data_IF_130310623982
#
_entry.id   IF_130310623982
#
_cell.length_a   1.000
_cell.length_b   1.000
_cell.length_c   1.000
_cell.angle_alpha   90.00
_cell.angle_beta   90.00
_cell.angle_gamma   90.00
#
_symmetry.space_group_name_H-M   'P 1'
#
loop_
_entity.id
_entity.type
_entity.pdbx_description
1 polymer ?
#
# COMPACT_ATOMS: atom_id res chain seq x y z
N UNK A 1 -9.18 -83.43 -2.01
CA UNK A 1 -8.00 -81.79 -2.21
C UNK A 1 -8.79 -80.95 -3.25
N UNK A 2 -9.87 -79.87 -2.90
CA UNK A 2 -10.20 -78.93 -3.71
C UNK A 2 -10.44 -77.68 -2.31
N UNK A 3 -9.52 -76.61 -3.01
CA UNK A 3 -8.91 -75.03 -1.58
C UNK A 3 -10.21 -74.76 -2.19
N UNK A 4 -10.70 -73.78 -1.12
CA UNK A 4 -12.19 -72.65 -1.17
C UNK A 4 -11.29 -71.70 -0.77
N UNK A 5 -11.46 -70.66 -1.95
CA UNK A 5 -10.68 -69.32 -1.94
C UNK A 5 -11.14 -68.09 -1.48
N UNK A 6 -10.77 -67.40 -0.47
CA UNK A 6 -11.74 -66.35 0.70
C UNK A 6 -11.24 -65.18 0.25
N UNK A 7 -12.18 -64.75 -0.24
CA UNK A 7 -12.40 -62.87 -1.05
C UNK A 7 -12.48 -62.01 0.11
N UNK A 8 -11.46 -61.58 0.39
CA UNK A 8 -11.27 -60.37 1.52
C UNK A 8 -12.23 -58.81 0.99
N UNK A 9 -12.92 -58.50 1.23
CA UNK A 9 -14.08 -57.51 0.79
C UNK A 9 -13.18 -55.95 1.76
N UNK A 10 -12.64 -55.16 1.10
CA UNK A 10 -11.84 -54.12 1.62
C UNK A 10 -12.75 -53.22 2.05
N UNK A 11 -12.92 -52.30 3.02
CA UNK A 11 -13.76 -51.53 3.73
C UNK A 11 -13.42 -49.87 3.28
N UNK A 12 -13.47 -50.10 1.73
CA UNK A 12 -13.01 -47.89 1.74
C UNK A 12 -13.64 -47.12 2.51
N UNK A 13 -13.04 -46.79 3.38
CA UNK A 13 -13.29 -45.54 4.56
C UNK A 13 -13.23 -44.15 3.27
N UNK A 14 -14.68 -43.87 3.15
CA UNK A 14 -14.75 -42.13 2.20
C UNK A 14 -14.73 -41.50 2.93
N UNK A 15 -13.68 -41.08 3.40
CA UNK A 15 -13.31 -39.18 4.67
C UNK A 15 -13.89 -38.33 3.79
N UNK A 16 -15.15 -37.87 3.61
CA UNK A 16 -15.60 -36.54 4.08
C UNK A 16 -15.03 -35.49 4.34
N UNK A 17 -14.46 -34.91 3.73
CA UNK A 17 -13.43 -34.00 3.46
C UNK A 17 -14.40 -32.66 3.96
N UNK A 18 -14.71 -32.37 4.96
CA UNK A 18 -15.67 -31.21 5.38
C UNK A 18 -14.62 -29.66 4.40
N UNK A 19 -15.59 -28.72 3.67
CA UNK A 19 -14.55 -27.47 3.19
C UNK A 19 -14.04 -26.85 4.45
N UNK A 20 -13.19 -26.44 4.15
CA UNK A 20 -12.53 -25.79 5.08
C UNK A 20 -13.06 -24.12 4.93
N UNK A 21 -13.44 -24.07 6.07
CA UNK A 21 -13.92 -22.42 6.24
C UNK A 21 -12.53 -21.35 5.74
N UNK A 22 -13.25 -21.26 4.84
CA UNK A 22 -12.67 -19.50 4.26
C UNK A 22 -12.03 -18.24 4.97
N UNK A 23 -10.42 -18.46 4.74
CA UNK A 23 -9.92 -17.49 5.59
C UNK A 23 -10.32 -16.00 5.84
N UNK A 24 -10.78 -15.42 6.86
CA UNK A 24 -11.01 -13.83 7.12
C UNK A 24 -10.07 -13.14 6.55
N UNK A 25 -10.85 -12.06 6.86
CA UNK A 25 -9.89 -10.84 5.98
C UNK A 25 -8.82 -10.03 6.53
N UNK A 26 -8.34 -9.25 5.94
CA UNK A 26 -7.28 -8.70 7.10
C UNK A 26 -7.37 -8.53 8.72
N UNK A 27 -8.60 -7.14 8.16
CA UNK A 27 -9.40 -6.49 9.38
C UNK A 27 -9.68 -7.59 10.79
N UNK A 28 -10.64 -7.89 9.99
CA UNK A 28 -11.14 -9.31 11.02
C UNK A 28 -9.84 -10.15 11.72
N UNK A 29 -8.91 -10.71 10.89
CA UNK A 29 -8.32 -11.46 11.67
C UNK A 29 -7.06 -10.25 12.72
N UNK A 30 -7.07 -9.40 12.08
CA UNK A 30 -6.49 -8.41 13.20
C UNK A 30 -6.88 -8.51 14.30
N UNK A 31 -8.45 -7.84 13.93
CA UNK A 31 -9.43 -7.59 15.60
C UNK A 31 -9.18 -8.91 15.96
N UNK A 32 -9.36 -9.97 15.34
CA UNK A 32 -9.56 -11.50 16.56
C UNK A 32 -8.31 -11.80 17.12
N UNK A 33 -6.97 -11.02 16.78
CA UNK A 33 -5.63 -11.59 16.98
C UNK A 33 -5.12 -10.38 18.21
N UNK A 34 -5.53 -9.17 17.96
CA UNK A 34 -4.72 -8.26 18.65
C UNK A 34 -5.47 -8.28 19.95
N UNK A 35 -6.25 -9.08 20.90
CA UNK A 35 -6.12 -9.11 22.35
C UNK A 35 -5.52 -10.24 22.79
N UNK A 36 -5.32 -11.36 22.00
CA UNK A 36 -4.30 -12.47 22.47
C UNK A 36 -2.69 -11.70 22.48
N UNK A 37 -2.34 -10.87 21.15
CA UNK A 37 -1.18 -10.19 21.16
C UNK A 37 -0.66 -9.36 22.14
N UNK A 38 -2.27 -8.53 22.52
CA UNK A 38 -1.78 -7.72 23.87
C UNK A 38 -1.78 -7.98 25.07
N UNK A 39 -2.41 -9.49 25.02
CA UNK A 39 -2.17 -10.37 26.52
C UNK A 39 -0.37 -11.05 26.64
N UNK A 40 0.11 -11.27 25.19
CA UNK A 40 0.88 -11.58 25.26
C UNK A 40 2.10 -10.99 25.54
N UNK A 41 2.29 -9.23 24.78
CA UNK A 41 2.87 -8.09 25.56
C UNK A 41 2.79 -7.98 26.70
N UNK A 42 1.49 -8.07 27.31
CA UNK A 42 1.46 -7.30 29.23
C UNK A 42 2.33 -8.81 29.83
N UNK A 43 2.24 -9.95 29.46
CA UNK A 43 3.24 -11.14 29.74
C UNK A 43 4.49 -11.03 30.25
N UNK A 44 5.01 -10.40 29.01
CA UNK A 44 6.39 -10.01 28.78
C UNK A 44 6.96 -8.23 29.57
N UNK A 45 5.53 -7.61 30.40
CA UNK A 45 6.21 -7.12 30.97
C UNK A 45 6.32 -5.69 29.98
N UNK A 46 5.75 -5.40 28.91
CA UNK A 46 5.88 -4.06 28.20
C UNK A 46 4.80 -3.57 28.22
N UNK A 47 5.48 -2.12 28.45
CA UNK A 47 4.25 -1.03 28.67
C UNK A 47 4.10 0.00 27.39
N UNK A 48 5.25 0.66 26.95
CA UNK A 48 4.88 1.08 25.37
C UNK A 48 5.19 0.66 24.35
N UNK A 49 4.39 0.49 23.89
CA UNK A 49 4.51 -1.13 22.34
C UNK A 49 4.19 0.13 20.75
N UNK A 50 5.11 -0.03 19.88
CA UNK A 50 4.95 0.73 18.67
C UNK A 50 4.82 -0.19 17.56
N UNK A 51 4.69 -0.32 16.39
CA UNK A 51 4.24 -1.15 15.33
C UNK A 51 5.16 -0.76 14.10
N UNK A 52 5.78 -1.04 14.11
CA UNK A 52 6.92 -0.80 12.55
C UNK A 52 6.75 -1.72 11.16
N UNK A 53 6.97 -1.00 10.36
CA UNK A 53 6.58 -1.47 8.97
C UNK A 53 7.17 -3.32 8.75
N UNK A 54 6.12 -3.97 8.16
CA UNK A 54 6.59 -5.58 8.06
C UNK A 54 7.31 -5.57 6.71
N UNK A 55 8.21 -6.83 6.60
CA UNK A 55 8.59 -7.27 5.41
C UNK A 55 8.13 -7.67 4.53
N UNK A 56 7.89 -7.91 3.73
CA UNK A 56 6.81 -8.44 2.29
C UNK A 56 7.81 -9.09 1.65
N UNK A 57 7.31 -10.67 1.00
CA UNK A 57 7.78 -11.19 -0.13
C UNK A 57 6.79 -12.12 -0.50
N UNK A 58 6.92 -11.90 -2.40
CA UNK A 58 5.70 -12.61 -3.35
C UNK A 58 6.55 -13.84 -3.14
N UNK A 59 5.28 -14.95 -3.26
CA UNK A 59 5.49 -16.40 -3.64
C UNK A 59 6.83 -16.76 -4.54
N UNK A 60 7.97 -17.38 -4.08
CA UNK A 60 9.21 -17.34 -5.21
C UNK A 60 10.58 -16.40 -4.35
N UNK A 61 9.98 -15.30 -4.22
CA UNK A 61 11.27 -14.30 -3.66
C UNK A 61 12.33 -15.47 -2.89
N UNK A 62 13.37 -14.86 -2.94
CA UNK A 62 14.34 -15.27 -2.11
C UNK A 62 14.56 -14.36 -0.68
N UNK A 63 14.50 -13.51 -0.39
CA UNK A 63 14.29 -12.72 0.69
C UNK A 63 13.03 -11.87 1.09
N UNK A 64 12.35 -11.15 1.98
CA UNK A 64 11.76 -10.65 2.25
C UNK A 64 12.78 -9.00 2.36
N UNK A 65 11.86 -8.42 1.41
CA UNK A 65 12.12 -6.43 1.18
C UNK A 65 11.39 -5.74 2.56
N UNK A 66 11.67 -4.76 2.98
CA UNK A 66 10.54 -3.24 3.25
C UNK A 66 10.46 -2.67 2.19
N UNK A 67 10.87 -3.30 1.05
CA UNK A 67 10.16 -2.43 -0.36
C UNK A 67 9.22 -3.58 -1.61
N UNK A 68 7.71 -3.64 -0.86
CA UNK A 68 7.31 -4.05 -1.84
C UNK A 68 5.94 -3.55 -2.07
N UNK A 69 5.96 -2.50 -2.26
CA UNK A 69 4.71 -1.20 -2.15
C UNK A 69 4.14 -0.96 -0.80
N UNK A 70 2.85 -0.49 -0.84
CA UNK A 70 2.63 0.25 0.41
C UNK A 70 1.96 -0.83 1.48
N UNK A 71 1.84 -1.93 0.86
CA UNK A 71 1.74 -2.98 2.01
C UNK A 71 2.52 -3.34 3.05
N UNK A 72 3.93 -3.05 3.09
CA UNK A 72 4.97 -2.85 4.11
C UNK A 72 4.08 -2.22 5.35
N UNK A 73 3.73 -0.70 5.05
CA UNK A 73 3.30 0.24 6.10
C UNK A 73 1.90 -0.08 6.26
N UNK A 74 1.05 -0.35 5.85
CA UNK A 74 -0.29 -0.68 5.48
C UNK A 74 -0.49 -1.84 6.55
N UNK A 75 -0.15 -2.72 6.55
CA UNK A 75 0.23 -4.05 7.26
C UNK A 75 0.46 -3.62 9.04
N UNK A 76 1.37 -2.66 8.93
CA UNK A 76 1.61 -1.71 10.79
C UNK A 76 0.95 -1.15 11.08
N UNK A 77 0.40 -0.21 10.20
CA UNK A 77 -0.83 0.44 10.26
C UNK A 77 -2.27 -0.09 11.09
N UNK A 78 -2.72 -1.03 10.23
CA UNK A 78 -3.70 -1.53 10.51
C UNK A 78 -3.79 -2.41 11.67
N UNK A 79 -2.83 -3.11 11.86
CA UNK A 79 -2.14 -3.70 13.43
C UNK A 79 -2.01 -2.74 14.37
N UNK A 80 -1.62 -1.70 14.27
CA UNK A 80 -1.48 -0.46 15.51
C UNK A 80 -2.91 -0.11 15.99
N UNK A 81 -4.10 0.29 15.40
CA UNK A 81 -5.73 0.41 15.20
C UNK A 81 -6.02 -0.65 15.74
N UNK A 82 -5.64 -1.83 15.16
CA UNK A 82 -6.11 -3.30 16.21
C UNK A 82 -6.03 -3.51 17.47
N UNK A 83 -4.54 -3.60 17.95
CA UNK A 83 -3.60 -3.42 19.33
C UNK A 83 -4.58 -2.24 19.80
N UNK A 84 -4.81 -0.94 19.29
CA UNK A 84 -5.89 0.05 20.32
C UNK A 84 -6.76 -0.67 20.49
N UNK A 85 -7.75 -1.14 19.33
CA UNK A 85 -9.19 -1.41 19.78
C UNK A 85 -8.66 -2.57 20.71
N UNK A 86 -8.14 -3.81 20.40
CA UNK A 86 -8.11 -4.80 21.34
C UNK A 86 -7.19 -4.58 22.89
N UNK A 87 -7.13 -3.46 23.15
CA UNK A 87 -6.39 -3.24 24.20
C UNK A 87 -7.75 -3.20 25.27
N UNK A 88 -7.27 -3.82 26.50
CA UNK A 88 -8.13 -3.62 27.80
C UNK A 88 -7.96 -1.63 28.30
N UNK A 89 -9.27 -1.25 28.29
CA UNK A 89 -9.73 -0.03 28.64
C UNK A 89 -8.91 0.18 30.30
N UNK A 90 -9.09 -0.79 31.46
CA UNK A 90 -8.87 -0.57 32.78
C UNK A 90 -7.57 -1.00 32.97
N UNK A 91 -6.85 -1.54 31.90
CA UNK A 91 -5.40 -1.76 32.26
C UNK A 91 -4.47 -1.24 30.80
N UNK A 92 -4.43 -0.29 30.24
CA UNK A 92 -3.82 -0.30 28.95
C UNK A 92 -2.60 -0.46 29.00
N UNK A 93 -1.70 -1.39 28.01
CA UNK A 93 -0.97 -0.49 27.66
C UNK A 93 -0.29 0.55 26.67
N UNK A 94 0.60 1.27 26.59
CA UNK A 94 0.73 2.78 25.84
C UNK A 94 0.94 1.76 24.04
N UNK A 95 0.14 2.37 23.37
CA UNK A 95 0.19 2.23 21.75
C UNK A 95 0.95 3.21 21.66
N UNK A 96 2.28 3.01 20.94
CA UNK A 96 2.97 4.28 19.82
C UNK A 96 2.19 4.57 18.79
N UNK A 97 1.49 5.53 18.79
CA UNK A 97 0.86 6.47 17.29
C UNK A 97 2.23 6.09 16.13
N UNK A 98 2.02 5.95 14.88
CA UNK A 98 2.82 6.00 13.84
C UNK A 98 4.66 5.58 13.57
N UNK A 99 4.87 4.39 14.71
CA UNK A 99 6.20 4.15 14.85
C UNK A 99 6.86 4.22 13.38
N UNK A 100 6.31 3.93 12.78
CA UNK A 100 7.71 3.83 11.49
C UNK A 100 7.55 4.94 10.90
N UNK A 101 6.64 6.19 11.38
CA UNK A 101 7.05 7.53 10.25
C UNK A 101 8.08 8.40 11.49
N UNK A 102 7.55 7.98 12.94
CA UNK A 102 9.03 8.28 13.58
C UNK A 102 10.75 7.91 13.30
N UNK A 103 10.32 6.46 13.07
CA UNK A 103 11.53 5.75 12.91
C UNK A 103 12.41 6.05 11.52
N UNK A 104 11.69 6.62 10.69
CA UNK A 104 11.73 6.77 9.55
C UNK A 104 12.24 8.65 9.20
N UNK A 105 12.03 9.33 10.59
CA UNK A 105 13.17 10.56 10.32
C UNK A 105 14.12 9.99 11.84
N UNK A 106 14.41 9.10 12.05
CA UNK A 106 14.99 8.96 12.97
C UNK A 106 17.14 8.45 12.88
N UNK A 107 17.93 9.36 12.60
CA UNK A 107 19.21 8.68 12.66
C UNK A 107 19.57 7.42 12.51
N UNK A 108 19.68 6.58 11.36
CA UNK A 108 19.73 5.05 11.79
C UNK A 108 19.08 4.46 12.36
N UNK A 109 17.71 5.05 12.78
CA UNK A 109 16.76 3.65 13.19
C UNK A 109 16.16 3.09 12.09
N UNK A 110 16.06 1.26 12.66
CA UNK A 110 15.77 0.48 11.57
C UNK A 110 15.54 -0.96 12.59
N UNK A 111 14.74 -1.50 12.12
CA UNK A 111 14.71 -2.88 12.95
C UNK A 111 15.82 -3.48 12.55
N UNK A 112 16.18 -3.73 11.48
CA UNK A 112 16.84 -5.12 10.89
C UNK A 112 18.32 -5.38 11.29
N UNK A 113 18.90 -4.21 12.13
CA UNK A 113 20.09 -4.38 12.66
C UNK A 113 20.04 -4.41 14.11
N UNK A 114 21.43 -4.51 14.50
CA UNK A 114 21.20 -4.67 16.48
C UNK A 114 21.51 -3.04 16.52
N UNK A 115 22.10 -1.94 15.70
CA UNK A 115 22.46 -0.54 15.98
C UNK A 115 21.37 0.19 15.55
N UNK A 116 20.46 -0.64 14.63
CA UNK A 116 19.19 0.76 14.12
C UNK A 116 18.53 0.29 14.92
N UNK A 117 18.01 -0.93 15.89
CA UNK A 117 17.11 -1.10 16.79
C UNK A 117 17.61 0.02 18.05
N UNK A 118 18.92 -0.16 18.50
CA UNK A 118 19.61 0.59 19.51
C UNK A 118 18.94 1.67 19.37
N UNK A 119 19.11 2.82 17.98
CA UNK A 119 18.93 3.40 17.89
C UNK A 119 16.97 4.28 17.47
N UNK A 120 16.10 3.06 17.67
CA UNK A 120 15.07 3.09 17.54
C UNK A 120 14.71 3.09 19.27
N UNK A 121 15.16 2.47 20.05
CA UNK A 121 14.63 2.75 21.63
C UNK A 121 15.51 3.67 22.39
N UNK A 122 16.21 4.06 21.57
CA UNK A 122 16.89 5.62 22.37
C UNK A 122 15.41 6.95 21.52
N UNK A 123 15.22 7.07 20.93
CA UNK A 123 14.27 7.66 20.32
C UNK A 123 12.70 8.31 21.48
N UNK A 124 12.09 9.02 21.12
CA UNK A 124 10.44 9.21 21.70
C UNK A 124 9.81 9.33 20.60
N UNK A 125 8.54 8.95 20.93
CA UNK A 125 7.37 8.90 20.30
C UNK A 125 5.90 9.05 20.69
N UNK A 126 5.10 9.19 20.52
CA UNK A 126 3.76 9.87 20.42
C UNK A 126 3.00 8.77 21.05
N UNK A 127 2.24 8.46 21.96
CA UNK A 127 1.11 7.70 22.54
C UNK A 127 -0.06 8.05 21.39
N UNK A 128 -0.93 6.66 20.90
CA UNK A 128 -2.00 7.22 20.10
C UNK A 128 -3.10 7.80 20.64
N UNK A 129 -3.01 7.77 21.98
CA UNK A 129 -3.71 9.10 23.07
C UNK A 129 -3.19 10.10 24.18
N UNK A 130 -3.80 11.20 24.04
CA UNK A 130 -3.02 12.05 25.14
C UNK A 130 -1.84 12.50 24.33
N UNK A 131 -1.29 13.41 24.95
CA UNK A 131 -0.34 14.27 24.25
C UNK A 131 1.31 13.93 24.55
N UNK A 132 1.46 13.15 25.45
CA UNK A 132 2.77 12.32 26.01
C UNK A 132 3.34 11.64 25.03
N UNK A 133 4.99 11.98 25.50
CA UNK A 133 5.97 11.12 24.30
C UNK A 133 6.23 9.98 25.14
N UNK A 134 6.72 8.84 24.27
CA UNK A 134 7.27 7.70 25.76
C UNK A 134 8.71 7.13 25.54
N UNK A 135 9.11 6.88 25.89
CA UNK A 135 10.28 5.79 25.16
C UNK A 135 9.51 4.17 24.93
N UNK A 136 9.81 3.84 23.75
CA UNK A 136 9.17 2.69 23.82
C UNK A 136 10.17 1.42 24.47
N UNK A 137 9.15 0.27 24.92
CA UNK A 137 9.93 -0.65 25.35
C UNK A 137 10.23 -1.72 24.39
N UNK A 138 8.88 -2.14 23.22
CA UNK A 138 9.46 -3.03 22.50
C UNK A 138 8.76 -2.71 21.23
N UNK A 139 8.74 -2.84 20.04
CA UNK A 139 8.38 -2.58 18.93
C UNK A 139 7.50 -3.96 18.37
N UNK A 140 6.34 -3.92 17.40
CA UNK A 140 5.69 -5.22 17.15
C UNK A 140 6.00 -4.92 15.31
N UNK A 141 6.72 -5.87 14.83
CA UNK A 141 6.95 -5.97 13.19
C UNK A 141 6.51 -7.12 12.88
N UNK A 142 7.09 -7.73 11.67
CA UNK A 142 6.97 -9.38 11.10
C UNK A 142 7.77 -9.34 9.33
N UNK A 143 7.08 -10.67 9.43
CA UNK A 143 6.89 -10.50 7.76
C UNK A 143 5.34 -11.17 6.93
N UNK A 144 5.22 -10.52 5.97
CA UNK A 144 4.19 -11.50 5.28
C UNK A 144 4.54 -11.68 3.65
N UNK A 145 3.79 -12.58 3.96
CA UNK A 145 4.13 -13.51 2.70
C UNK A 145 2.79 -13.40 1.60
N UNK A 146 3.00 -13.38 0.42
CA UNK A 146 2.15 -12.76 -0.67
C UNK A 146 2.15 -14.19 -1.54
N UNK A 147 0.99 -15.00 -1.37
CA UNK A 147 0.50 -16.03 -2.31
C UNK A 147 1.09 -15.74 -3.45
N UNK A 148 0.80 -16.92 -4.56
CA UNK A 148 1.59 -16.32 -5.87
C UNK A 148 -0.31 -16.25 -7.33
N UNK A 149 -1.27 -16.77 -6.29
CA UNK A 149 -2.32 -15.96 -6.85
C UNK A 149 -3.02 -15.14 -6.46
N UNK A 150 -2.33 -14.22 -5.39
CA UNK A 150 -2.68 -12.84 -5.02
C UNK A 150 -3.82 -13.19 -3.84
N UNK A 151 -4.09 -14.10 -3.74
CA UNK A 151 -5.76 -14.78 -3.05
C UNK A 151 -5.44 -14.60 -1.57
N UNK A 152 -4.15 -15.14 -0.90
CA UNK A 152 -3.67 -15.47 0.51
C UNK A 152 -2.05 -14.28 0.90
N UNK A 153 -2.63 -13.91 2.31
CA UNK A 153 -1.48 -13.14 2.60
C UNK A 153 -1.28 -14.05 3.85
N UNK A 154 -0.56 -14.38 4.26
CA UNK A 154 0.14 -15.22 5.64
C UNK A 154 0.89 -14.28 6.31
N UNK A 155 0.75 -13.90 7.10
CA UNK A 155 1.54 -12.64 8.04
C UNK A 155 2.35 -13.54 9.42
N UNK A 156 3.19 -13.39 9.98
CA UNK A 156 4.29 -13.52 10.98
C UNK A 156 4.70 -12.29 11.72
N UNK A 157 4.14 -12.36 13.01
CA UNK A 157 4.03 -11.26 13.74
C UNK A 157 5.54 -11.33 14.68
N UNK A 158 6.20 -10.47 14.87
CA UNK A 158 7.63 -10.43 15.39
C UNK A 158 7.28 -9.51 16.36
N UNK A 159 8.45 -9.67 17.53
CA UNK A 159 8.41 -8.67 18.73
C UNK A 159 9.90 -8.50 18.61
N UNK A 160 10.22 -6.85 18.57
CA UNK A 160 11.88 -6.35 19.21
C UNK A 160 11.68 -5.92 20.27
N UNK A 161 12.67 -6.74 21.22
CA UNK A 161 12.78 -6.45 22.60
C UNK A 161 13.93 -5.86 22.86
N UNK A 162 13.48 -4.96 23.33
CA UNK A 162 14.79 -3.57 24.19
C UNK A 162 15.99 -3.98 24.94
N UNK A 163 14.70 -5.62 25.63
CA UNK A 163 16.17 -5.63 26.90
C UNK A 163 17.54 -6.27 26.20
N UNK A 164 17.28 -7.48 25.03
CA UNK A 164 18.13 -8.48 24.95
C UNK A 164 18.20 -7.93 23.08
N UNK A 165 17.79 -6.67 22.65
CA UNK A 165 17.67 -6.87 21.50
C UNK A 165 17.73 -7.11 19.89
N UNK A 166 16.81 -8.22 20.58
CA UNK A 166 16.43 -9.52 19.81
C UNK A 166 15.09 -9.28 18.97
N UNK A 167 15.29 -10.34 17.91
CA UNK A 167 13.40 -9.98 17.32
C UNK A 167 13.05 -11.71 17.64
N UNK A 168 11.84 -12.07 17.95
CA UNK A 168 11.51 -12.92 18.50
C UNK A 168 10.29 -12.98 18.56
N UNK A 169 9.45 -14.12 17.55
CA UNK A 169 8.31 -14.47 17.58
C UNK A 169 6.91 -14.02 18.39
N UNK A 170 5.88 -13.50 17.75
CA UNK A 170 4.72 -13.07 18.94
C UNK A 170 3.83 -13.55 18.44
N UNK A 171 3.37 -14.86 19.18
CA UNK A 171 2.30 -15.57 18.43
C UNK A 171 2.21 -16.32 17.29
N UNK A 172 1.12 -16.66 16.93
CA UNK A 172 0.80 -17.73 15.72
C UNK A 172 0.88 -16.89 14.56
N UNK A 173 1.59 -17.17 12.88
CA UNK A 173 1.18 -17.08 11.89
C UNK A 173 -0.19 -16.53 11.65
N UNK A 174 -0.75 -16.17 10.76
CA UNK A 174 -2.55 -16.04 10.33
C UNK A 174 -2.14 -16.32 8.71
N UNK A 175 -3.23 -16.36 8.54
CA UNK A 175 -3.36 -17.00 7.43
C UNK A 175 -4.68 -15.60 7.01
N UNK A 176 -4.79 -14.96 6.00
CA UNK A 176 -6.06 -14.20 5.28
C UNK A 176 -6.03 -13.92 4.07
N UNK A 177 -7.37 -13.77 3.34
CA UNK A 177 -8.04 -13.60 2.94
C UNK A 177 -7.76 -12.26 2.28
N UNK A 178 -6.74 -12.12 0.93
CA UNK A 178 -6.50 -11.03 0.27
C UNK A 178 -7.56 -10.24 -0.40
N UNK A 179 -7.70 -9.14 -0.88
CA UNK A 179 -8.94 -8.42 -1.19
C UNK A 179 -8.17 -7.71 -2.52
N UNK A 180 -9.06 -7.21 -3.30
CA UNK A 180 -8.84 -6.27 -4.42
C UNK A 180 -8.47 -4.96 -4.45
N UNK A 181 -9.07 -4.46 -3.19
CA UNK A 181 -8.51 -3.08 -2.57
C UNK A 181 -6.55 -2.81 -2.47
N UNK A 182 -6.19 -4.58 -1.82
CA UNK A 182 -4.99 -4.37 -1.60
C UNK A 182 -4.08 -4.57 -2.56
N UNK A 183 -4.56 -4.97 -3.64
CA UNK A 183 -3.50 -5.20 -5.06
C UNK A 183 -3.05 -3.76 -5.42
N UNK A 184 -4.15 -2.62 -5.14
CA UNK A 184 -3.43 -1.04 -5.48
C UNK A 184 -2.05 -0.95 -4.47
N UNK A 185 -1.92 -1.71 -3.16
CA UNK A 185 -1.20 -1.66 -2.20
C UNK A 185 0.56 -2.52 -2.83
N UNK A 186 -0.02 -3.35 -3.37
CA UNK A 186 0.99 -4.86 -3.58
C UNK A 186 1.68 -3.92 -5.19
N UNK A 187 0.89 -2.72 -5.65
CA UNK A 187 1.30 -2.09 -6.90
C UNK A 187 1.04 -3.57 -8.08
N UNK A 188 0.04 -3.50 -7.71
CA UNK A 188 -0.20 -4.76 -9.00
C UNK A 188 -1.32 -4.04 -9.95
N UNK A 189 -1.06 -4.18 -11.13
CA UNK A 189 -1.90 -3.64 -12.21
C UNK A 189 -3.19 -4.38 -12.18
N UNK A 190 -4.50 -3.81 -12.95
CA UNK A 190 -5.87 -4.39 -13.15
C UNK A 190 -6.53 -4.02 -13.97
N UNK A 191 -7.53 -4.31 -14.51
CA UNK A 191 -9.01 -3.58 -15.01
C UNK A 191 -10.12 -4.58 -15.05
N UNK A 192 -11.24 -3.80 -14.81
CA UNK A 192 -12.55 -4.36 -14.56
C UNK A 192 -13.11 -3.92 -15.31
N UNK A 193 -14.13 -4.69 -16.27
CA UNK A 193 -15.61 -4.41 -16.38
C UNK A 193 -16.45 -3.58 -16.24
N UNK A 194 -17.45 -3.31 -16.47
CA UNK A 194 -18.41 -2.03 -16.19
C UNK A 194 -19.28 -2.49 -15.38
N UNK A 195 -19.26 -3.83 -14.47
CA UNK A 195 -19.98 -4.23 -13.41
C UNK A 195 -20.02 -3.18 -12.22
N UNK A 196 -21.10 -2.40 -12.36
CA UNK A 196 -21.29 -1.79 -11.22
C UNK A 196 -21.46 -2.84 -9.91
N UNK A 197 -20.82 -2.43 -8.93
CA UNK A 197 -21.32 -3.50 -7.49
C UNK A 197 -22.69 -2.73 -7.21
N UNK A 198 -23.55 -3.67 -7.82
CA UNK A 198 -25.56 -3.13 -7.46
C UNK A 198 -25.42 -3.89 -6.18
N UNK A 199 -25.00 -4.59 -5.27
CA UNK A 199 -25.14 -5.15 -4.00
C UNK A 199 -24.07 -5.73 -3.38
N UNK A 200 -23.96 -5.92 -2.21
CA UNK A 200 -22.85 -6.13 -1.39
C UNK A 200 -22.53 -8.18 -0.95
N UNK A 201 -23.47 -8.68 -1.43
CA UNK A 201 -23.43 -9.98 -2.37
C UNK A 201 -23.10 -9.74 -3.85
N UNK A 202 -22.88 -9.37 -4.31
CA UNK A 202 -21.49 -9.09 -5.74
C UNK A 202 -20.37 -9.04 -5.57
N UNK A 203 -20.02 -8.15 -4.86
CA UNK A 203 -18.72 -7.71 -4.22
C UNK A 203 -17.74 -9.08 -4.19
N UNK A 204 -18.18 -10.06 -3.53
CA UNK A 204 -17.03 -11.02 -3.53
C UNK A 204 -16.94 -11.38 -4.79
N UNK A 205 -17.57 -11.63 -5.89
CA UNK A 205 -17.47 -12.01 -7.15
C UNK A 205 -16.60 -11.22 -7.82
N UNK A 206 -16.95 -9.59 -7.28
CA UNK A 206 -15.75 -8.60 -8.18
C UNK A 206 -14.58 -8.71 -7.69
N UNK A 207 -14.21 -8.87 -6.52
CA UNK A 207 -13.04 -8.90 -5.87
C UNK A 207 -12.33 -9.99 -6.53
N UNK A 208 -12.79 -10.97 -6.68
CA UNK A 208 -11.92 -12.32 -7.10
C UNK A 208 -11.69 -12.23 -9.19
N UNK A 209 -12.71 -11.06 -9.65
CA UNK A 209 -12.41 -11.07 -11.04
C UNK A 209 -11.29 -10.37 -10.79
N UNK A 210 -11.13 -9.13 -10.33
CA UNK A 210 -10.10 -8.27 -10.03
C UNK A 210 -8.69 -8.83 -10.20
N UNK A 211 -8.93 -10.22 -8.22
CA UNK A 211 -7.56 -10.69 -8.19
C UNK A 211 -7.16 -11.66 -9.56
N UNK A 212 -8.43 -12.44 -10.31
CA UNK A 212 -7.91 -13.70 -11.68
C UNK A 212 -7.24 -12.55 -12.59
N UNK A 213 -8.02 -11.18 -12.60
CA UNK A 213 -7.54 -10.36 -13.58
C UNK A 213 -6.15 -10.21 -13.37
N UNK A 214 -5.70 -9.79 -12.07
CA UNK A 214 -4.26 -9.11 -12.09
C UNK A 214 -3.44 -9.89 -12.15
N UNK A 215 -3.31 -11.33 -11.69
CA UNK A 215 -2.81 -12.69 -11.83
C UNK A 215 -2.31 -13.65 -13.56
N UNK A 216 -3.50 -13.23 -13.97
CA UNK A 216 -3.38 -13.12 -15.74
C UNK A 216 -2.45 -12.17 -16.51
N UNK A 217 -2.58 -10.68 -15.72
CA UNK A 217 -1.64 -9.87 -16.10
C UNK A 217 0.11 -10.21 -16.16
N UNK A 218 -0.09 -10.05 -14.50
CA UNK A 218 1.22 -11.33 -14.43
C UNK A 218 1.94 -12.24 -14.61
N UNK A 219 0.99 -12.95 -15.65
CA UNK A 219 1.51 -13.75 -16.27
C UNK A 219 1.46 -13.93 -17.77
N UNK A 220 1.29 -12.40 -18.15
CA UNK A 220 1.34 -11.95 -19.31
C UNK A 220 -0.09 -12.47 -20.60
N UNK A 221 -1.38 -13.12 -19.50
CA UNK A 221 -2.30 -13.97 -20.35
C UNK A 221 -3.08 -13.01 -20.70
N UNK A 222 -3.44 -12.15 -19.62
CA UNK A 222 -3.95 -10.62 -20.10
C UNK A 222 -3.54 -9.21 -20.37
N UNK A 223 -4.18 -8.35 -21.01
CA UNK A 223 -3.89 -7.09 -21.48
C UNK A 223 -3.82 -6.65 -20.46
N UNK A 224 -2.67 -5.65 -20.72
CA UNK A 224 -1.87 -4.86 -19.56
C UNK A 224 -3.26 -3.15 -19.56
N UNK A 225 -3.79 -3.02 -18.62
CA UNK A 225 -4.78 -1.35 -18.13
C UNK A 225 -4.33 -0.38 -19.47
N UNK A 226 -2.91 0.05 -19.08
CA UNK A 226 -2.66 0.93 -20.33
C UNK A 226 -2.63 0.74 -21.62
N UNK A 227 -2.74 -0.53 -22.11
CA UNK A 227 -2.95 -0.97 -23.42
C UNK A 227 -4.06 -1.27 -23.92
N UNK A 228 -5.39 -1.79 -22.70
CA UNK A 228 -6.41 -2.07 -23.11
C UNK A 228 -7.15 -0.90 -23.60
N UNK A 229 -7.73 -0.78 -24.73
CA UNK A 229 -8.69 0.32 -25.44
C UNK A 229 -10.62 0.41 -24.70
N UNK A 230 -10.49 -0.37 -23.86
CA UNK A 230 -11.82 -0.40 -22.89
C UNK A 230 -10.98 0.15 -21.58
N UNK A 231 -9.89 0.34 -20.76
CA UNK A 231 -9.54 1.30 -20.05
C UNK A 231 -10.39 2.24 -20.07
N UNK A 232 -10.67 2.78 -18.57
CA UNK A 232 -11.74 3.94 -18.62
C UNK A 232 -10.97 5.56 -19.03
N UNK A 233 -9.50 5.17 -18.30
CA UNK A 233 -9.23 5.80 -18.10
C UNK A 233 -7.23 6.04 -18.56
N UNK A 234 -7.37 6.83 -19.21
CA UNK A 234 -5.48 6.75 -20.10
C UNK A 234 -4.51 7.54 -19.19
N UNK A 235 -3.68 7.17 -18.19
CA UNK A 235 -2.23 8.28 -18.08
C UNK A 235 -1.45 7.97 -19.42
N UNK A 236 -0.89 9.12 -19.84
CA UNK A 236 0.07 9.82 -21.07
C UNK A 236 0.91 10.30 -19.67
N UNK A 237 2.44 9.70 -19.74
CA UNK A 237 3.44 10.69 -19.27
C UNK A 237 4.92 11.38 -20.18
N UNK A 238 4.55 12.24 -19.65
CA UNK A 238 5.48 13.42 -20.77
C UNK A 238 6.55 13.99 -20.16
N UNK A 239 8.03 14.00 -21.15
CA UNK A 239 8.97 14.45 -20.82
C UNK A 239 9.20 15.71 -21.99
N UNK A 240 9.62 16.68 -21.14
CA UNK A 240 9.56 17.60 -21.91
C UNK A 240 8.44 18.31 -22.96
N UNK A 241 6.97 17.97 -22.60
CA UNK A 241 5.68 18.07 -23.18
C UNK A 241 5.62 16.80 -24.23
N UNK A 242 6.84 15.95 -24.20
CA UNK A 242 6.67 14.54 -25.38
C UNK A 242 6.20 13.60 -24.74
N UNK A 243 5.01 12.98 -24.99
CA UNK A 243 4.74 11.64 -24.52
C UNK A 243 5.84 10.85 -24.78
N UNK A 244 6.00 9.99 -23.65
CA UNK A 244 6.84 8.68 -23.52
C UNK A 244 6.20 7.83 -23.80
N UNK A 245 6.73 6.25 -24.66
CA UNK A 245 6.11 5.30 -24.76
C UNK A 245 6.53 4.71 -23.58
N UNK A 246 5.74 4.28 -23.20
CA UNK A 246 5.21 3.15 -21.81
C UNK A 246 5.69 1.95 -22.88
N UNK A 247 6.54 0.65 -22.03
CA UNK A 247 6.42 -0.81 -22.72
C UNK A 247 6.49 -1.35 -21.22
N UNK A 248 5.01 -2.60 -21.70
CA UNK A 248 5.18 -3.52 -20.83
C UNK A 248 5.23 -4.74 -21.34
N UNK A 249 5.94 -5.37 -20.30
CA UNK A 249 6.74 -6.38 -20.17
C UNK A 249 6.69 -7.48 -18.99
N UNK A 250 6.41 -8.81 -19.06
CA UNK A 250 5.89 -9.76 -18.06
C UNK A 250 5.00 -9.24 -17.32
N UNK A 251 3.97 -8.11 -17.81
CA UNK A 251 2.69 -8.00 -17.02
C UNK A 251 3.28 -6.32 -16.13
N UNK A 252 4.03 -5.89 -16.77
CA UNK A 252 4.90 -5.14 -15.99
C UNK A 252 5.35 -3.86 -16.78
N UNK A 253 4.57 -2.62 -16.25
CA UNK A 253 4.56 -1.24 -17.18
C UNK A 253 5.77 -0.98 -17.16
N UNK A 254 6.98 -0.06 -18.12
CA UNK A 254 8.02 1.02 -17.96
C UNK A 254 7.94 1.67 -18.93
N UNK A 255 8.58 3.02 -18.44
CA UNK A 255 9.04 3.84 -19.02
C UNK A 255 10.30 4.15 -18.85
N UNK A 256 11.50 5.01 -19.93
CA UNK A 256 12.96 5.60 -19.62
C UNK A 256 12.54 6.15 -18.59
N UNK A 257 14.00 6.15 -17.35
CA UNK A 257 14.03 7.20 -16.66
C UNK A 257 14.36 8.18 -17.01
N UNK A 258 13.70 9.43 -16.52
CA UNK A 258 13.50 10.62 -16.88
C UNK A 258 14.97 11.40 -16.46
N UNK A 259 15.58 12.67 -17.26
CA UNK A 259 16.93 12.67 -16.99
C UNK A 259 17.27 13.86 -16.05
N UNK A 260 17.86 14.18 -15.34
CA UNK A 260 18.30 15.65 -14.32
C UNK A 260 17.71 16.93 -15.72
N UNK A 261 17.06 17.98 -14.80
CA UNK A 261 16.70 18.95 -15.49
C UNK A 261 15.73 18.70 -16.70
N UNK A 262 15.05 17.80 -17.02
CA UNK A 262 14.23 17.31 -17.87
C UNK A 262 12.62 17.69 -17.08
N UNK A 263 11.57 18.64 -17.90
CA UNK A 263 10.79 18.64 -17.41
C UNK A 263 9.46 17.30 -17.47
N UNK A 264 9.01 16.95 -16.10
CA UNK A 264 7.97 15.76 -15.88
C UNK A 264 6.96 16.49 -15.83
N UNK A 265 5.59 15.77 -16.83
CA UNK A 265 4.47 15.82 -16.36
C UNK A 265 3.58 14.53 -16.61
N UNK A 266 2.20 14.64 -16.24
CA UNK A 266 1.31 13.77 -16.30
C UNK A 266 0.31 14.25 -17.32
N UNK A 267 -0.68 13.48 -17.90
CA UNK A 267 -2.04 14.04 -18.13
C UNK A 267 -3.12 12.85 -18.08
N UNK A 268 -4.03 12.71 -17.31
CA UNK A 268 -4.76 12.14 -16.87
C UNK A 268 -6.43 12.08 -18.44
N UNK A 269 -6.87 11.14 -19.23
CA UNK A 269 -7.09 11.25 -19.91
C UNK A 269 -8.77 10.29 -20.04
N UNK A 270 -9.93 10.70 -19.86
CA UNK A 270 -10.97 9.73 -19.49
C UNK A 270 -11.21 9.44 -21.16
N UNK A 271 -10.83 7.96 -21.56
CA UNK A 271 -11.09 7.15 -22.46
C UNK A 271 -12.94 6.62 -22.24
N UNK A 272 -14.14 6.43 -21.33
CA UNK A 272 -14.83 6.10 -21.10
C UNK A 272 -15.85 7.27 -21.84
N UNK A 273 -16.82 6.94 -22.70
CA UNK A 273 -17.74 7.91 -23.13
C UNK A 273 -18.70 7.72 -22.60
N UNK A 274 -19.20 7.00 -21.43
CA UNK A 274 -20.14 7.06 -20.27
C UNK A 274 -20.71 8.54 -19.86
N UNK A 275 -22.25 8.55 -18.70
CA UNK A 275 -21.96 9.49 -18.12
C UNK A 275 -21.08 9.03 -16.48
N UNK A 276 -20.87 7.85 -16.53
CA UNK A 276 -20.04 7.64 -15.36
C UNK A 276 -18.81 8.57 -15.06
N UNK A 277 -18.95 9.41 -13.47
CA UNK A 277 -18.23 9.74 -12.94
C UNK A 277 -16.77 9.06 -12.33
N UNK A 278 -15.40 9.61 -12.90
CA UNK A 278 -14.49 9.16 -11.98
C UNK A 278 -13.37 9.81 -10.78
N UNK A 279 -13.07 8.91 -9.85
CA UNK A 279 -11.67 9.73 -9.33
C UNK A 279 -10.65 8.90 -9.12
N UNK A 280 -9.72 9.51 -9.68
CA UNK A 280 -7.97 9.23 -10.11
C UNK A 280 -7.11 10.08 -9.16
N UNK A 281 -6.42 8.82 -8.52
CA UNK A 281 -5.37 9.18 -7.23
C UNK A 281 -4.01 8.82 -8.47
N UNK A 282 -3.45 9.43 -8.39
CA UNK A 282 -1.93 9.22 -8.97
C UNK A 282 -0.72 10.02 -7.70
N UNK A 283 -0.18 8.32 -7.78
CA UNK A 283 0.91 8.70 -6.83
C UNK A 283 1.93 8.49 -7.65
N UNK A 284 3.32 9.57 -7.27
CA UNK A 284 4.96 9.22 -7.40
C UNK A 284 5.82 8.77 -6.64
N UNK A 285 6.46 8.01 -6.58
CA UNK A 285 7.34 7.16 -5.44
C UNK A 285 6.20 7.24 -4.24
N UNK A 286 5.31 6.54 -4.26
CA UNK A 286 4.06 6.62 -3.30
C UNK A 286 3.40 7.82 -2.65
N UNK A 287 3.91 9.10 -2.98
CA UNK A 287 3.11 10.34 -2.52
C UNK A 287 2.21 10.76 -3.73
N UNK A 288 0.82 10.58 -2.82
CA UNK A 288 -0.60 11.25 -3.97
C UNK A 288 0.12 12.97 -4.32
N UNK A 289 -0.06 13.01 -5.57
CA UNK A 289 0.10 13.73 -6.66
C UNK A 289 -0.35 15.31 -6.00
N UNK A 290 -1.88 14.76 -5.31
CA UNK A 290 -2.40 15.95 -4.57
C UNK A 290 -1.83 16.11 -2.87
N UNK A 291 -1.09 17.26 -2.73
CA UNK A 291 -1.09 17.37 -1.21
C UNK A 291 -0.12 16.04 -0.58
N UNK A 292 0.68 15.61 -1.05
CA UNK A 292 1.73 14.15 -0.96
C UNK A 292 1.37 13.23 -0.05
N UNK A 293 0.08 13.37 0.13
CA UNK A 293 -0.93 12.22 0.59
C UNK A 293 0.24 10.88 0.86
N UNK A 294 0.58 10.28 1.62
CA UNK A 294 1.02 8.82 1.48
C UNK A 294 -0.07 8.11 2.37
N UNK A 295 -1.16 8.21 2.43
CA UNK A 295 -2.36 7.01 3.48
C UNK A 295 -2.79 6.20 1.94
N UNK A 296 -3.71 5.62 2.36
CA UNK A 296 -3.68 4.52 1.08
C UNK A 296 -5.20 4.67 -0.14
N UNK A 297 -4.99 4.05 -1.20
CA UNK A 297 -5.39 5.18 -2.14
C UNK A 297 -7.06 5.88 -2.03
N UNK A 298 -7.80 4.92 -1.61
CA UNK A 298 -9.26 5.14 -1.13
C UNK A 298 -9.16 6.81 -0.11
N UNK A 299 -8.37 6.49 0.78
CA UNK A 299 -8.76 7.64 1.80
C UNK A 299 -7.65 8.97 1.21
N UNK A 300 -7.04 9.14 0.06
CA UNK A 300 -6.60 10.04 -0.72
C UNK A 300 -7.11 11.20 -1.64
N UNK A 301 -6.68 12.33 -1.35
CA UNK A 301 -7.92 13.14 -2.34
C UNK A 301 -7.43 12.63 -4.28
N UNK A 302 -8.91 13.08 -4.79
CA UNK A 302 -8.41 12.89 -6.12
C UNK A 302 -8.75 13.68 -6.88
N UNK A 303 -8.60 13.47 -8.30
CA UNK A 303 -8.88 14.20 -9.49
C UNK A 303 -10.12 13.77 -9.94
N UNK A 304 -11.33 14.83 -10.45
CA UNK A 304 -12.44 14.12 -10.54
C UNK A 304 -12.92 14.44 -12.20
N UNK A 305 -13.13 13.44 -12.51
CA UNK A 305 -13.63 13.57 -14.61
C UNK A 305 -14.75 12.94 -14.61
N UNK A 306 -15.15 14.36 -14.72
CA UNK A 306 -16.65 13.98 -15.39
C UNK A 306 -17.00 13.75 -16.88
N UNK A 307 -17.96 13.21 -17.68
CA UNK A 307 -18.14 13.18 -18.86
C UNK A 307 -17.78 14.80 -19.15
N UNK A 308 -17.16 13.94 -20.53
CA UNK A 308 -16.55 15.03 -21.64
C UNK A 308 -15.54 16.49 -21.01
N UNK A 309 -15.10 15.67 -19.84
CA UNK A 309 -13.70 16.67 -19.15
C UNK A 309 -12.75 16.76 -20.40
N UNK A 310 -12.31 17.69 -20.75
CA UNK A 310 -10.44 17.95 -21.06
C UNK A 310 -9.39 17.31 -20.23
N UNK A 311 -8.95 16.76 -20.84
CA UNK A 311 -7.97 16.25 -19.91
C UNK A 311 -6.70 16.82 -19.11
N UNK A 312 -7.04 16.50 -17.77
CA UNK A 312 -6.18 17.18 -16.57
C UNK A 312 -4.76 16.86 -16.24
N UNK A 313 -3.64 17.40 -16.51
CA UNK A 313 -2.19 17.89 -16.72
C UNK A 313 -1.84 18.11 -15.21
N UNK A 314 -1.23 17.67 -15.09
CA UNK A 314 -0.18 17.17 -13.57
C UNK A 314 1.46 17.62 -13.41
N UNK A 315 1.46 18.65 -13.58
CA UNK A 315 2.84 19.65 -13.91
C UNK A 315 4.25 18.97 -12.51
N UNK A 316 3.61 18.72 -11.12
CA UNK A 316 3.80 18.67 -9.83
C UNK A 316 3.38 17.94 -8.70
N UNK A 317 3.82 17.98 -8.07
CA UNK A 317 3.22 17.81 -6.24
C UNK A 317 2.22 18.99 -6.11
N UNK A 318 0.79 18.76 -5.66
CA UNK A 318 -0.25 20.18 -5.51
C UNK A 318 0.00 20.51 -4.26
N UNK A 319 0.48 21.64 -3.54
CA UNK A 319 0.92 22.38 -2.56
C UNK A 319 -0.40 22.53 -1.50
N UNK A 320 -1.10 23.23 -2.24
CA UNK A 320 -2.57 24.04 -2.02
C UNK A 320 -3.62 24.15 -3.21
N UNK A 321 -4.37 25.08 -2.86
CA UNK A 321 -5.60 24.81 -3.96
C UNK A 321 -5.36 26.07 -5.17
N UNK A 322 -4.04 26.53 -5.05
CA UNK A 322 -3.45 27.37 -6.29
C UNK A 322 -1.98 27.69 -6.62
N UNK A 323 -1.03 26.44 -5.92
CA UNK A 323 0.13 26.36 -6.72
C UNK A 323 0.52 24.60 -6.32
N UNK A 324 1.57 24.54 -7.06
CA UNK A 324 2.18 23.37 -7.34
C UNK A 324 3.80 23.58 -7.24
N UNK A 325 4.12 22.25 -6.32
CA UNK A 325 5.67 22.47 -6.96
C UNK A 325 5.91 21.14 -8.61
N UNK A 326 6.70 21.58 -8.96
CA UNK A 326 7.12 20.99 -10.39
C UNK A 326 7.97 19.62 -10.16
N UNK A 327 7.46 18.76 -10.93
CA UNK A 327 8.47 17.51 -10.75
C UNK A 327 10.01 17.89 -11.10
N UNK A 328 11.07 17.24 -10.17
CA UNK A 328 12.19 17.89 -10.39
C UNK A 328 13.04 16.39 -10.35
N UNK A 329 13.58 16.17 -10.89
CA UNK A 329 14.36 15.08 -11.63
C UNK A 329 15.47 14.99 -10.71
N UNK A 330 15.93 14.72 -9.45
CA UNK A 330 16.84 14.54 -8.73
C UNK A 330 18.07 14.15 -9.65
N UNK A 331 19.44 14.22 -9.49
CA UNK A 331 20.86 13.64 -9.48
C UNK A 331 20.52 12.26 -8.92
N UNK A 332 21.43 11.02 -9.90
CA UNK A 332 21.85 10.02 -8.99
C UNK A 332 22.28 9.54 -7.11
N UNK A 333 23.08 10.90 -7.10
CA UNK A 333 23.08 11.14 -6.01
C UNK A 333 22.58 11.29 -4.67
N UNK A 334 21.48 12.11 -5.07
CA UNK A 334 20.20 12.72 -4.49
C UNK A 334 19.04 11.65 -4.20
N UNK A 335 19.26 11.09 -5.52
CA UNK A 335 18.28 10.03 -5.76
C UNK A 335 18.82 8.70 -4.59
N UNK A 336 19.78 8.48 -4.61
CA UNK A 336 20.37 7.11 -3.51
C UNK A 336 20.22 7.91 -2.50
N UNK A 337 19.89 8.62 -1.94
CA UNK A 337 19.62 9.44 -0.57
C UNK A 337 18.81 9.13 -0.17
N UNK A 338 17.35 9.72 -1.36
CA UNK A 338 16.24 9.68 -1.22
C UNK A 338 15.14 8.18 -1.27
N UNK A 339 15.83 7.36 -1.75
CA UNK A 339 15.43 6.07 -2.07
C UNK A 339 15.14 5.10 -0.29
N UNK A 340 15.80 5.79 0.66
CA UNK A 340 15.48 5.51 1.59
C UNK A 340 14.00 5.85 2.02
N UNK A 341 13.77 6.98 2.21
CA UNK A 341 12.97 8.03 2.33
C UNK A 341 11.28 7.20 1.09
N UNK A 342 11.59 7.16 -0.11
CA UNK A 342 10.45 6.72 -0.78
C UNK A 342 9.96 5.02 -0.33
N UNK A 343 11.12 4.57 0.13
CA UNK A 343 11.17 2.55 0.28
C UNK A 343 10.43 2.14 -0.65
N UNK A 344 9.22 1.74 -0.29
CA UNK A 344 8.73 0.31 -1.44
C UNK A 344 8.26 0.94 -2.62
N UNK A 345 8.03 2.07 -2.53
CA UNK A 345 7.48 2.81 -3.81
C UNK A 345 8.51 3.80 -4.28
N UNK A 346 9.37 3.44 -4.55
CA UNK A 346 10.62 4.04 -4.93
C UNK A 346 10.53 3.69 -6.70
N UNK A 347 11.12 5.26 -7.13
CA UNK A 347 10.74 4.46 -9.00
C UNK A 347 9.48 4.29 -9.65
N UNK A 348 8.17 4.49 -8.70
CA UNK A 348 7.03 3.57 -8.90
C UNK A 348 6.21 5.15 -9.22
N UNK A 349 5.22 5.17 -10.48
CA UNK A 349 3.94 6.08 -10.73
C UNK A 349 2.77 4.79 -10.58
N UNK A 350 2.03 5.24 -9.92
CA UNK A 350 0.46 4.44 -9.58
C UNK A 350 0.05 5.32 -9.82
N UNK A 351 -1.53 4.44 -10.42
CA UNK A 351 -2.33 5.63 -10.92
C UNK A 351 -3.82 4.75 -10.71
N UNK A 352 -5.06 4.80 -9.46
CA UNK A 352 -5.84 3.88 -9.20
C UNK A 352 -7.57 5.19 -9.36
N UNK A 353 -8.06 4.41 -10.19
CA UNK A 353 -9.60 4.75 -10.10
C UNK A 353 -10.44 3.76 -10.13
N UNK A 354 -11.47 5.16 -9.61
CA UNK A 354 -12.35 4.71 -8.56
C UNK A 354 -13.59 5.49 -9.10
N UNK A 355 -15.18 4.91 -9.20
CA UNK A 355 -16.32 5.40 -9.47
C UNK A 355 -16.74 5.96 -8.44
N UNK A 356 -17.69 6.85 -9.31
CA UNK A 356 -18.92 7.31 -7.81
C UNK A 356 -19.72 6.31 -7.67
N UNK A 357 -20.17 6.50 -6.06
CA UNK A 357 -21.27 5.61 -5.79
C UNK A 357 -22.32 6.20 -5.55
N UNK A 358 -23.49 5.66 -6.83
CA UNK A 358 -24.68 6.14 -6.87
C UNK A 358 -25.53 4.96 -6.21
N UNK A 359 -26.22 6.01 -4.84
CA UNK A 359 -27.12 5.43 -3.83
C UNK A 359 -26.72 5.20 -2.86
N UNK A 360 -27.69 5.28 -1.65
CA UNK A 360 -27.11 4.82 -0.17
C UNK A 360 -26.45 3.52 0.15
N UNK A 361 -25.22 3.40 0.23
CA UNK A 361 -24.97 2.03 0.94
C UNK A 361 -25.90 1.96 2.25
N UNK A 362 -26.40 0.69 2.34
CA UNK A 362 -26.75 0.03 3.24
C UNK A 362 -26.22 -0.83 4.39
N UNK A 363 -26.05 0.78 5.39
CA UNK A 363 -25.09 -0.22 6.79
C UNK A 363 -25.67 -0.88 7.54
N UNK A 364 -26.12 -1.96 7.49
CA UNK A 364 -26.42 -2.65 9.12
C UNK A 364 -25.59 -2.65 9.63
N UNK A 365 -25.29 -2.06 10.39
CA UNK A 365 -24.31 -1.44 12.02
C UNK A 365 -24.94 -2.97 12.35
N UNK A 366 -23.66 -4.35 12.69
CA UNK A 366 -23.35 -5.23 13.72
C UNK A 366 -22.58 -4.56 14.34
N UNK A 367 -22.26 -4.62 15.84
CA UNK A 367 -21.45 -4.28 16.52
C UNK A 367 -19.81 -4.75 16.58
N UNK A 368 -19.67 -5.86 16.03
CA UNK A 368 -18.02 -6.30 15.41
C UNK A 368 -17.89 -5.48 13.98
N UNK A 369 -18.59 -4.85 13.11
CA UNK A 369 -18.83 -4.18 11.65
C UNK A 369 -17.86 -2.84 12.41
N UNK A 370 -18.64 -2.29 13.39
CA UNK A 370 -18.10 -1.18 13.63
C UNK A 370 -16.85 -0.79 13.83
N UNK A 371 -16.06 -1.50 14.79
CA UNK A 371 -14.77 -1.89 14.44
C UNK A 371 -13.60 -1.90 13.48
N UNK A 372 -14.25 -2.50 12.13
CA UNK A 372 -13.55 -3.21 11.06
C UNK A 372 -14.18 -1.89 10.49
N UNK A 373 -14.76 -1.08 10.45
CA UNK A 373 -15.04 0.49 9.56
C UNK A 373 -14.38 1.20 9.80
N UNK A 374 -13.78 1.79 11.33
CA UNK A 374 -13.18 2.10 12.03
C UNK A 374 -11.36 1.95 11.52
N UNK A 375 -11.23 1.05 11.65
CA UNK A 375 -9.79 0.41 10.59
C UNK A 375 -9.96 1.14 8.91
N UNK A 376 -11.23 1.62 8.44
CA UNK A 376 -10.89 1.94 7.36
C UNK A 376 -10.92 3.46 6.53
N UNK A 377 -11.06 3.99 7.70
CA UNK A 377 -10.91 5.78 7.42
C UNK A 377 -10.37 6.49 8.61
N UNK A 378 -9.11 7.27 8.39
CA UNK A 378 -8.43 8.68 9.07
C UNK A 378 -7.32 9.29 8.26
N UNK A 379 -7.09 10.69 8.38
CA UNK A 379 -6.48 11.13 8.02
C UNK A 379 -5.13 11.97 9.14
N UNK A 380 -4.15 12.37 8.61
CA UNK A 380 -2.88 13.23 9.14
C UNK A 380 -1.64 13.91 8.38
N UNK A 381 -1.51 14.73 8.83
CA UNK A 381 -0.97 15.76 7.52
C UNK A 381 0.87 16.12 8.14
N UNK A 382 1.67 17.12 7.27
CA UNK A 382 2.75 17.04 7.56
C UNK A 382 4.14 18.02 6.46
N UNK A 383 4.74 18.51 6.81
CA UNK A 383 5.86 19.05 6.04
C UNK A 383 6.71 20.00 6.87
N UNK A 384 8.42 20.37 6.74
CA UNK A 384 9.32 20.35 5.59
C UNK A 384 10.04 21.13 5.91
N UNK A 385 11.43 21.27 6.04
CA UNK A 385 12.89 22.03 5.73
C UNK A 385 13.85 22.06 4.82
N UNK A 386 14.47 23.25 4.81
CA UNK A 386 15.53 23.61 3.74
C UNK A 386 17.11 23.64 3.88
N UNK A 387 17.54 22.93 3.02
CA UNK A 387 18.76 23.41 2.01
C UNK A 387 20.45 23.64 2.25
N UNK A 388 21.33 23.42 1.22
CA UNK A 388 22.61 22.81 1.20
C UNK A 388 24.22 23.96 1.13
N UNK A 389 24.97 23.00 0.47
CA UNK A 389 26.38 23.58 -0.64
C UNK A 389 27.35 22.31 -0.78
N UNK A 390 27.88 22.26 -2.03
CA UNK A 390 28.95 22.19 -2.09
C UNK A 390 28.88 19.96 -2.45
N UNK A 391 29.08 19.63 -3.88
CA UNK A 391 29.60 19.00 -4.72
C UNK A 391 29.83 19.12 -6.07
N UNK A 392 29.71 20.15 -6.54
CA UNK A 392 28.79 20.08 -8.45
C UNK A 392 29.92 19.84 -9.31
N UNK A 393 31.34 19.38 -9.32
CA UNK A 393 31.97 19.41 -10.46
C UNK A 393 32.37 18.74 -11.01
N UNK A 394 31.97 17.16 -10.28
CA UNK A 394 32.81 15.98 -10.90
C UNK A 394 31.74 15.03 -11.63
N UNK A 395 30.36 14.87 -11.75
CA UNK A 395 29.12 13.91 -11.67
C UNK A 395 28.53 14.63 -13.04
N UNK A 396 29.10 15.21 -14.13
CA UNK A 396 28.42 15.72 -15.08
C UNK A 396 28.03 14.86 -16.35
N UNK A 397 28.59 13.47 -16.72
CA UNK A 397 27.98 12.60 -17.59
C UNK A 397 27.50 11.38 -17.68
N UNK A 398 27.59 10.79 -16.71
CA UNK A 398 26.55 9.60 -16.12
C UNK A 398 25.55 9.81 -14.51
N UNK A 399 25.59 11.00 -14.32
CA UNK A 399 24.69 11.52 -13.06
C UNK A 399 23.19 11.66 -13.43
N UNK A 400 23.01 11.83 -15.06
CA UNK A 400 21.55 12.34 -14.95
C UNK A 400 20.61 11.59 -15.65
N UNK A 401 20.34 11.27 -14.76
CA UNK A 401 18.73 10.23 -14.29
C UNK A 401 18.69 10.17 -12.91
N UNK A 402 17.22 10.26 -12.50
CA UNK A 402 17.00 9.81 -11.07
C UNK A 402 15.36 9.89 -10.91
N UNK A 403 15.50 10.17 -9.52
CA UNK A 403 13.81 10.02 -8.83
C UNK A 403 13.45 11.65 -9.19
N UNK A 404 12.06 11.34 -9.19
CA UNK A 404 11.09 12.48 -9.00
C UNK A 404 11.22 13.24 -7.68
N UNK A 405 11.06 14.23 -7.36
CA UNK A 405 11.00 15.08 -5.69
C UNK A 405 10.25 16.53 -6.24
N UNK A 406 10.10 17.02 -5.26
CA UNK A 406 9.19 18.48 -5.59
C UNK A 406 10.55 19.53 -5.83
N UNK A 407 10.29 20.28 -7.09
CA UNK A 407 10.82 20.93 -7.24
C UNK A 407 10.38 22.71 -7.23
N UNK A 408 10.38 23.46 -8.26
CA UNK A 408 9.98 24.71 -7.89
C UNK A 408 8.48 24.91 -8.19
N UNK A 409 8.01 25.66 -7.33
CA UNK A 409 6.84 26.53 -7.37
C UNK A 409 6.29 26.88 -8.21
N UNK A 410 5.19 26.43 -8.88
CA UNK A 410 4.24 26.91 -10.19
C UNK A 410 2.44 27.33 -9.57
N UNK A 411 1.88 28.12 -10.54
CA UNK A 411 0.76 28.52 -10.31
C UNK A 411 -0.40 27.26 -10.79
N UNK A 412 -0.76 27.10 -9.88
CA UNK A 412 -1.83 25.79 -10.27
C UNK A 412 -2.80 25.59 -9.49
N UNK A 413 -4.22 26.29 -10.29
CA UNK A 413 -5.53 25.70 -9.71
C UNK A 413 -6.48 24.87 -9.93
N UNK A 414 -6.92 24.34 -8.92
CA UNK A 414 -7.99 23.46 -8.70
C UNK A 414 -9.27 23.67 -7.65
N UNK A 415 -9.76 23.35 -8.24
CA UNK A 415 -11.25 23.32 -7.42
C UNK A 415 -11.96 21.75 -6.35
N UNK A 416 -11.72 22.31 -5.39
CA UNK A 416 -12.84 21.14 -4.49
C UNK A 416 -14.62 20.56 -4.96
N UNK A 417 -14.79 19.49 -4.91
CA UNK A 417 -15.89 19.41 -5.85
C UNK A 417 -16.01 17.95 -4.20
N UNK A 418 -17.97 17.72 -4.44
CA UNK A 418 -17.97 16.80 -3.39
C UNK A 418 -18.25 15.26 -4.39
N UNK A 419 -17.40 14.26 -3.78
CA UNK A 419 -17.50 12.93 -4.64
C UNK A 419 -17.37 11.75 -3.79
N UNK A 420 -18.12 10.84 -3.80
CA UNK A 420 -18.16 10.03 -2.79
C UNK A 420 -17.67 8.20 -4.08
N UNK A 421 -16.60 8.23 -3.30
CA UNK A 421 -16.02 7.01 -3.66
C UNK A 421 -17.08 5.50 -4.01
N UNK A 422 -16.64 4.72 -4.83
CA UNK A 422 -17.05 3.85 -4.60
C UNK A 422 -15.40 2.67 -3.96
N UNK A 423 -15.50 1.93 -2.52
CA UNK A 423 -14.36 1.75 -2.23
C UNK A 423 -13.86 0.35 -3.17
N UNK A 424 -14.38 0.00 -4.09
CA UNK A 424 -14.28 -1.25 -5.45
C UNK A 424 -13.34 -0.89 -6.59
N UNK A 425 -11.89 -0.14 -6.84
CA UNK A 425 -11.77 0.19 -8.00
C UNK A 425 -11.94 -0.32 -8.95
N UNK A 426 -12.02 0.02 -9.99
CA UNK A 426 -12.27 -0.21 -11.55
C UNK A 426 -11.06 -0.40 -11.93
N UNK A 427 -10.11 0.47 -12.01
CA UNK A 427 -8.39 0.38 -12.44
C UNK A 427 -7.55 0.33 -11.47
N UNK A 428 -6.24 -0.40 -11.60
CA UNK A 428 -4.90 0.23 -11.28
C UNK A 428 -3.93 -0.23 -11.80
N UNK A 429 -2.93 0.93 -12.34
CA UNK A 429 -1.86 0.58 -12.88
C UNK A 429 -0.36 1.24 -12.36
N UNK A 430 0.10 0.65 -12.56
CA UNK A 430 1.67 0.30 -11.93
C UNK A 430 2.74 0.93 -12.59
N UNK A 431 3.51 1.78 -12.94
CA UNK A 431 4.51 2.36 -14.11
C UNK A 431 6.05 1.97 -12.83
N UNK A 432 7.09 1.36 -13.41
CA UNK A 432 8.08 1.66 -12.92
C UNK A 432 9.16 2.74 -14.01
N UNK A 433 9.57 3.85 -13.47
CA UNK A 433 9.98 4.60 -14.05
C UNK A 433 11.69 4.74 -13.19
N UNK A 434 11.94 4.45 -11.94
CA UNK A 434 13.59 4.23 -11.72
C UNK A 434 13.41 3.02 -11.17
N UNK A 435 14.77 2.58 -11.29
CA UNK A 435 15.51 1.55 -10.53
C UNK A 435 16.19 1.69 -9.84
N UNK A 436 16.16 1.55 -8.52
CA UNK A 436 17.22 1.74 -7.37
C UNK A 436 18.56 1.09 -7.74
#
# INVERSE_FOLDING_TARGET
>A
MKSIGFAAFGLFSFTIALPAAEPLTLEHALVREAPKLVAELKKRECKNVGVLKFLAARSGDTKFSDNVGAINIEIARRLELALILGNDLKTPIGIIENASAVAARTPGANHLTKEGRQALFAARFPLAWGTEQVAADSFVTGTVEIAKDLRTLTIHFDLVEKKTNQVVPLGQPITVRNQAGRLMELSESFVRGDAIVASEKERPKVEEQSLQNAVAIQAGKAIHPLEDPKAPIALDILYDDQPVRVTVKDGRARVPEPKEGQRVSFAIRRLDASSTNYAVVLKVNGENVLFRQRVPDFECRCYVLYANSAPVLVPGFQKDDGSAEQFLVLSRAESKEKEIHYGADVGMITMTVFRELKGRPAVEVHDEMAEVAVLQQMPTLTARAKKPSDLRAKLIEDANRGLLDAGTEVKSEIRRVKFVKDPTPVMCVAIQYYKP
#
